data_IF_872882503649
#
_entry.id   IF_872882503649
#
_cell.length_a   1.000
_cell.length_b   1.000
_cell.length_c   1.000
_cell.angle_alpha   90.00
_cell.angle_beta   90.00
_cell.angle_gamma   90.00
#
_symmetry.space_group_name_H-M   'P 1'
#
loop_
_entity.id
_entity.type
_entity.pdbx_description
1 polymer ?
#
# COMPACT_ATOMS: atom_id res chain seq x y z
N UNK A 1 32.49 3.30 18.17
CA UNK A 1 31.01 3.28 17.04
C UNK A 1 31.41 2.89 15.49
N UNK A 2 31.60 1.66 15.70
CA UNK A 2 32.32 0.75 14.56
C UNK A 2 31.37 1.43 13.20
N UNK A 3 31.93 1.77 12.37
CA UNK A 3 31.34 1.88 10.73
C UNK A 3 30.62 0.73 10.80
N UNK A 4 29.21 0.39 10.92
CA UNK A 4 28.61 -0.52 10.18
C UNK A 4 29.17 -0.62 8.39
N UNK A 5 29.65 -1.79 8.02
CA UNK A 5 29.94 -1.82 6.76
C UNK A 5 27.99 -1.88 6.24
N UNK A 6 28.22 -0.64 4.97
CA UNK A 6 26.88 -0.70 4.12
C UNK A 6 26.70 -1.94 3.40
N UNK A 7 25.46 -2.86 4.09
CA UNK A 7 24.92 -4.15 3.62
C UNK A 7 24.51 -3.76 2.28
N UNK A 8 24.98 -3.24 1.05
CA UNK A 8 24.56 -2.95 -0.28
C UNK A 8 23.45 -4.12 -0.79
N UNK A 9 24.09 -5.31 -0.88
CA UNK A 9 23.11 -6.59 -0.99
C UNK A 9 22.32 -6.67 -0.89
N UNK A 10 22.14 -6.76 0.27
CA UNK A 10 20.96 -6.77 1.28
C UNK A 10 19.77 -5.56 1.44
N UNK A 11 20.34 -4.35 1.08
CA UNK A 11 19.54 -3.40 0.73
C UNK A 11 19.07 -3.34 -0.60
N UNK A 12 19.60 -3.95 -1.90
CA UNK A 12 19.32 -3.97 -2.81
C UNK A 12 18.50 -5.15 -3.40
N UNK A 13 18.04 -6.46 -2.32
CA UNK A 13 17.23 -7.32 -2.11
C UNK A 13 16.25 -6.71 -1.63
N UNK A 14 16.13 -6.10 -1.03
CA UNK A 14 14.80 -5.67 -0.10
C UNK A 14 14.12 -4.26 -0.78
N UNK A 15 14.89 -3.68 -1.74
CA UNK A 15 13.99 -2.56 -2.48
C UNK A 15 13.37 -3.88 -3.42
N UNK A 16 14.19 -4.85 -4.31
CA UNK A 16 14.00 -5.64 -5.42
C UNK A 16 12.32 -6.30 -4.80
N UNK A 17 12.41 -7.21 -3.08
CA UNK A 17 11.61 -7.64 -2.77
C UNK A 17 9.66 -6.24 -2.59
N UNK A 18 10.20 -5.00 -2.74
CA UNK A 18 9.32 -4.15 -2.21
C UNK A 18 8.75 -3.77 -4.33
N UNK A 19 9.42 -3.79 -4.57
CA UNK A 19 9.05 -3.96 -5.52
C UNK A 19 8.02 -5.13 -6.39
N UNK A 20 8.21 -6.20 -5.94
CA UNK A 20 8.02 -7.55 -6.38
C UNK A 20 6.39 -6.86 -5.60
N UNK A 21 6.58 -6.71 -4.41
CA UNK A 21 5.09 -6.64 -3.66
C UNK A 21 3.98 -5.95 -4.30
N UNK A 22 4.37 -5.12 -4.89
CA UNK A 22 4.05 -4.17 -5.94
C UNK A 22 3.59 -4.09 -7.19
N UNK A 23 4.21 -5.09 -8.15
CA UNK A 23 3.91 -5.92 -9.08
C UNK A 23 2.82 -6.70 -8.51
N UNK A 24 2.83 -7.41 -7.94
CA UNK A 24 1.88 -8.67 -7.12
C UNK A 24 0.17 -7.86 -7.26
N UNK A 25 0.39 -6.83 -6.11
CA UNK A 25 -0.47 -6.08 -5.64
C UNK A 25 -1.75 -5.63 -6.64
N UNK A 26 -0.85 -4.84 -7.43
CA UNK A 26 -1.36 -4.04 -8.81
C UNK A 26 -1.65 -4.97 -9.96
N UNK A 27 -1.69 -6.35 -9.94
CA UNK A 27 -2.23 -7.48 -11.08
C UNK A 27 -4.06 -7.36 -10.48
N UNK A 28 -4.28 -7.25 -9.26
CA UNK A 28 -5.35 -7.65 -8.81
C UNK A 28 -6.60 -6.72 -9.37
N UNK A 29 -6.00 -5.16 -9.40
CA UNK A 29 -7.11 -4.16 -9.69
C UNK A 29 -7.78 -4.62 -11.47
N UNK A 30 -6.72 -4.78 -12.62
CA UNK A 30 -6.92 -5.22 -13.86
C UNK A 30 -7.32 -6.73 -13.62
N UNK A 31 -7.30 -7.65 -12.80
CA UNK A 31 -7.68 -8.94 -12.98
C UNK A 31 -9.25 -8.86 -12.20
N UNK A 32 -9.87 -7.84 -11.67
CA UNK A 32 -11.25 -7.52 -11.40
C UNK A 32 -12.02 -7.52 -12.72
N UNK A 33 -12.11 -7.18 -13.89
CA UNK A 33 -12.49 -6.60 -15.18
C UNK A 33 -12.09 -8.40 -15.90
N UNK A 34 -10.95 -8.95 -15.66
CA UNK A 34 -11.27 -10.51 -15.98
C UNK A 34 -12.24 -11.55 -15.46
N UNK A 35 -11.70 -11.23 -14.02
CA UNK A 35 -12.99 -12.36 -13.52
C UNK A 35 -14.20 -12.59 -13.28
N UNK A 36 -14.33 -10.66 -13.57
CA UNK A 36 -16.03 -10.72 -14.09
C UNK A 36 -16.54 -11.22 -15.22
N UNK A 37 -15.89 -11.10 -16.11
CA UNK A 37 -16.01 -11.24 -17.48
C UNK A 37 -16.09 -12.73 -17.71
N UNK A 38 -14.87 -13.90 -17.38
CA UNK A 38 -15.10 -15.04 -17.12
C UNK A 38 -16.01 -15.68 -16.06
N UNK A 39 -16.04 -15.32 -15.02
CA UNK A 39 -17.16 -16.37 -14.44
C UNK A 39 -18.51 -15.64 -14.13
N UNK A 40 -18.78 -14.37 -14.99
CA UNK A 40 -19.69 -13.81 -14.85
C UNK A 40 -20.09 -12.78 -13.50
N UNK A 41 -19.04 -12.73 -12.46
CA UNK A 41 -18.75 -12.38 -11.29
C UNK A 41 -19.63 -11.11 -11.27
N UNK A 42 -20.48 -10.19 -10.52
CA UNK A 42 -20.90 -9.12 -10.31
C UNK A 42 -19.97 -7.82 -10.09
N UNK A 43 -19.73 -6.84 -10.26
CA UNK A 43 -19.01 -5.43 -9.75
C UNK A 43 -18.39 -5.86 -8.09
N UNK A 44 -18.99 -5.82 -7.22
CA UNK A 44 -18.77 -6.06 -6.09
C UNK A 44 -18.20 -7.39 -5.95
N UNK A 45 -18.46 -8.53 -6.34
CA UNK A 45 -17.81 -9.99 -6.23
C UNK A 45 -16.30 -9.32 -7.04
N UNK A 46 -16.62 -9.04 -8.21
CA UNK A 46 -14.81 -9.01 -8.97
C UNK A 46 -13.80 -7.66 -8.27
N UNK A 47 -14.33 -7.28 -7.48
CA UNK A 47 -13.98 -5.85 -6.05
C UNK A 47 -13.38 -7.19 -5.22
N UNK A 48 -13.95 -8.07 -4.82
CA UNK A 48 -13.60 -9.38 -3.84
C UNK A 48 -12.33 -9.69 -3.93
N UNK A 49 -11.81 -9.74 -5.13
CA UNK A 49 -10.18 -10.64 -4.94
C UNK A 49 -9.12 -9.20 -4.76
N UNK A 50 -9.85 -8.37 -4.71
CA UNK A 50 -9.04 -6.69 -4.40
C UNK A 50 -8.83 -6.61 -2.98
N UNK A 51 -9.82 -6.95 -2.42
CA UNK A 51 -10.50 -6.42 -1.00
C UNK A 51 -9.72 -7.70 -0.55
N UNK A 52 -9.84 -8.63 -0.97
CA UNK A 52 -9.09 -10.03 -0.31
C UNK A 52 -7.43 -9.80 0.36
N UNK A 53 -6.62 -9.28 -0.59
CA UNK A 53 -5.94 -8.47 -0.12
C UNK A 53 -5.18 -8.38 0.62
N UNK A 54 -6.52 -7.06 1.17
CA UNK A 54 -6.45 -6.52 2.61
C UNK A 54 -6.91 -7.16 3.81
N UNK A 55 -7.86 -8.25 3.75
CA UNK A 55 -8.17 -9.10 4.61
C UNK A 55 -7.33 -9.65 5.32
N UNK A 56 -6.24 -10.63 4.58
CA UNK A 56 -5.16 -11.06 4.23
C UNK A 56 -4.22 -10.37 5.04
N UNK A 57 -4.23 -8.85 5.26
CA UNK A 57 -3.43 -8.87 5.80
C UNK A 57 -3.70 -8.52 7.47
N UNK A 58 -5.15 -8.24 7.59
CA UNK A 58 -6.07 -8.49 9.06
C UNK A 58 -5.02 -9.87 9.52
N UNK A 59 -5.73 -10.74 8.77
CA UNK A 59 -4.97 -12.15 9.66
C UNK A 59 -4.11 -12.44 9.72
N UNK A 60 -2.87 -11.65 8.59
CA UNK A 60 -1.59 -12.48 8.26
C UNK A 60 -0.50 -11.49 8.78
N UNK A 61 -1.24 -10.48 8.95
CA UNK A 61 -0.01 -9.43 9.43
C UNK A 61 0.73 -9.84 10.91
N UNK A 62 0.27 -9.85 12.14
CA UNK A 62 0.54 -10.35 13.35
C UNK A 62 1.48 -11.52 13.33
N UNK A 63 0.81 -12.89 12.93
CA UNK A 63 1.64 -14.24 12.43
C UNK A 63 2.61 -13.90 11.68
N UNK A 64 2.52 -13.24 10.69
CA UNK A 64 4.16 -12.52 10.05
C UNK A 64 5.29 -12.18 10.99
N UNK A 65 4.79 -11.15 12.20
CA UNK A 65 5.66 -10.43 13.31
C UNK A 65 6.19 -11.88 14.20
N UNK A 66 5.63 -12.52 14.71
CA UNK A 66 6.18 -13.60 15.05
C UNK A 66 6.78 -14.93 14.56
N UNK A 67 6.70 -15.11 12.79
CA UNK A 67 7.67 -16.30 12.45
C UNK A 67 8.77 -15.20 12.33
N UNK A 68 8.87 -13.81 11.80
CA UNK A 68 10.40 -12.90 11.87
C UNK A 68 11.07 -13.07 13.41
N UNK A 69 10.16 -13.38 14.24
CA UNK A 69 11.03 -13.28 16.10
C UNK A 69 11.01 -15.01 16.10
N UNK A 70 10.53 -16.08 15.36
CA UNK A 70 10.87 -17.64 15.72
C UNK A 70 11.73 -17.78 14.45
N UNK A 71 11.72 -17.55 13.12
CA UNK A 71 12.62 -17.90 12.44
C UNK A 71 13.70 -16.41 11.53
N UNK A 72 13.79 -15.32 11.92
CA UNK A 72 14.04 -14.49 11.37
C UNK A 72 13.91 -13.96 10.26
N UNK A 73 14.40 -12.77 9.55
CA UNK A 73 13.71 -12.33 8.53
C UNK A 73 14.11 -12.86 7.08
N UNK A 74 15.33 -13.24 7.12
CA UNK A 74 15.66 -13.98 5.46
C UNK A 74 14.38 -15.29 5.49
N UNK A 75 14.72 -16.40 6.54
CA UNK A 75 13.55 -17.02 6.58
C UNK A 75 12.19 -16.90 6.18
N UNK A 76 11.66 -16.46 7.03
CA UNK A 76 10.22 -15.43 6.67
C UNK A 76 9.98 -14.91 5.49
N UNK A 77 10.84 -14.29 4.75
CA UNK A 77 11.23 -13.54 3.31
C UNK A 77 11.21 -15.14 2.53
N UNK A 78 11.78 -15.90 2.40
CA UNK A 78 11.47 -17.03 1.95
C UNK A 78 10.15 -18.07 1.72
N UNK A 79 9.85 -18.11 3.14
CA UNK A 79 8.12 -18.61 3.06
C UNK A 79 7.31 -18.06 2.74
N UNK A 80 7.43 -16.23 2.56
CA UNK A 80 6.62 -15.66 2.02
C UNK A 80 6.39 -15.91 0.26
N UNK A 81 7.79 -16.09 -0.24
CA UNK A 81 7.93 -15.99 -1.53
C UNK A 81 7.37 -17.82 -2.08
N UNK A 82 7.74 -18.69 -1.26
CA UNK A 82 6.72 -19.65 -1.45
C UNK A 82 5.41 -19.81 -1.45
N UNK A 83 4.80 -18.74 -0.51
CA UNK A 83 3.18 -19.05 -0.42
C UNK A 83 2.86 -18.11 -1.37
N UNK A 84 3.15 -17.17 -1.78
CA UNK A 84 3.44 -16.31 -3.02
C UNK A 84 3.48 -16.73 -4.49
N UNK A 85 4.35 -17.98 -4.38
CA UNK A 85 4.40 -19.02 -5.39
C UNK A 85 2.79 -19.84 -5.81
N UNK A 86 2.59 -20.10 -4.72
CA UNK A 86 1.24 -21.51 -4.46
C UNK A 86 -0.14 -20.14 -5.04
N UNK A 87 0.08 -19.12 -4.41
CA UNK A 87 -1.11 -17.91 -4.61
C UNK A 87 -1.27 -18.07 -5.89
N UNK A 88 -0.41 -17.29 -6.83
CA UNK A 88 0.02 -17.19 -8.46
C UNK A 88 -0.63 -18.15 -8.74
N UNK A 89 -0.36 -19.74 -8.77
CA UNK A 89 -0.22 -21.04 -9.44
C UNK A 89 -2.22 -21.60 -8.88
N UNK A 90 -2.43 -20.72 -7.79
CA UNK A 90 -4.07 -21.05 -7.63
C UNK A 90 -4.51 -20.38 -8.54
N UNK A 91 -4.13 -19.28 -8.91
CA UNK A 91 -5.15 -18.19 -9.24
C UNK A 91 -5.00 -18.59 -11.34
N UNK A 92 -3.70 -18.83 -11.62
CA UNK A 92 -3.86 -19.48 -12.52
C UNK A 92 -4.41 -21.10 -13.47
N UNK A 93 -4.88 -21.42 -12.07
CA UNK A 93 -5.41 -22.91 -12.19
C UNK A 93 -6.70 -22.36 -12.39
N UNK A 94 -7.34 -21.01 -11.41
CA UNK A 94 -9.17 -21.10 -11.67
C UNK A 94 -9.56 -21.01 -12.97
N UNK A 95 -8.76 -20.35 -14.21
CA UNK A 95 -9.02 -19.86 -15.44
C UNK A 95 -8.74 -21.58 -16.25
N UNK A 96 -8.54 -23.09 -16.05
CA UNK A 96 -8.63 -23.62 -17.02
C UNK A 96 -9.80 -24.39 -16.46
N UNK A 97 -10.29 -24.67 -18.36
CA UNK A 97 -11.30 -25.19 -18.64
C UNK A 97 -11.75 -26.50 -17.36
N UNK A 98 -11.38 -27.04 -17.24
CA UNK A 98 -11.91 -28.28 -15.92
C UNK A 98 -11.88 -27.41 -15.09
N UNK A 99 -11.54 -26.68 -14.27
CA UNK A 99 -11.54 -26.27 -13.03
C UNK A 99 -12.66 -24.63 -13.39
N UNK A 100 -12.59 -24.03 -13.98
CA UNK A 100 -13.49 -22.60 -14.14
C UNK A 100 -13.93 -22.05 -13.09
N UNK A 101 -13.19 -21.65 -11.83
CA UNK A 101 -14.34 -21.61 -10.49
C UNK A 101 -14.13 -20.18 -9.66
N UNK A 102 -14.42 -18.70 -9.60
CA UNK A 102 -14.13 -17.43 -9.08
C UNK A 102 -14.10 -18.29 -7.73
N UNK A 103 -14.34 -19.38 -6.88
CA UNK A 103 -14.16 -19.63 -5.53
C UNK A 103 -12.38 -20.01 -5.74
N UNK A 104 -11.86 -20.59 -6.58
CA UNK A 104 -10.59 -21.15 -6.71
C UNK A 104 -9.52 -19.84 -6.72
N UNK A 105 -10.46 -19.05 -7.89
CA UNK A 105 -9.47 -17.57 -7.96
C UNK A 105 -9.35 -16.90 -6.58
N UNK A 106 -10.51 -16.59 -5.64
CA UNK A 106 -10.30 -15.80 -4.85
C UNK A 106 -9.36 -16.22 -3.56
N UNK A 107 -9.78 -17.81 -3.38
CA UNK A 107 -8.14 -18.93 -2.58
C UNK A 107 -6.84 -18.08 -3.11
N UNK A 108 -6.64 -18.32 -4.43
CA UNK A 108 -5.42 -17.78 -4.42
C UNK A 108 -5.17 -16.73 -4.65
N UNK A 109 -5.68 -15.48 -4.35
CA UNK A 109 -5.99 -13.55 -4.62
C UNK A 109 -5.28 -13.82 -2.26
N UNK A 110 -6.19 -14.61 -1.71
CA UNK A 110 -5.98 -14.54 -0.73
C UNK A 110 -4.48 -14.88 -0.18
N UNK A 111 -4.17 -15.97 -0.84
CA UNK A 111 -2.98 -16.96 -0.71
C UNK A 111 -1.90 -15.57 -0.97
N UNK A 112 -2.14 -14.96 -2.30
CA UNK A 112 -1.13 -13.99 -2.27
C UNK A 112 -0.86 -13.09 -1.42
N UNK A 113 -2.32 -12.29 -0.81
CA UNK A 113 -2.32 -11.44 0.10
C UNK A 113 -1.33 -11.68 1.18
N UNK A 114 -1.59 -13.15 1.69
CA UNK A 114 -0.63 -13.84 2.73
C UNK A 114 0.99 -13.17 2.42
N UNK A 115 1.34 -13.43 1.20
CA UNK A 115 2.28 -13.01 0.55
C UNK A 115 2.81 -11.88 1.05
N UNK A 116 1.67 -10.57 0.12
CA UNK A 116 2.35 -9.58 0.35
C UNK A 116 2.31 -8.99 1.58
N UNK A 117 1.61 -9.38 3.05
CA UNK A 117 1.54 -9.10 4.20
C UNK A 117 2.87 -9.29 4.72
N UNK A 118 3.28 -10.45 4.25
CA UNK A 118 4.93 -11.30 5.34
C UNK A 118 5.89 -10.29 4.74
N UNK A 119 5.84 -10.33 3.67
CA UNK A 119 7.00 -9.53 2.83
C UNK A 119 7.29 -8.15 2.84
N UNK A 120 5.99 -7.88 3.46
CA UNK A 120 5.90 -5.91 3.62
C UNK A 120 6.37 -5.90 5.41
N UNK A 121 5.86 -6.81 5.99
CA UNK A 121 6.48 -7.07 7.18
C UNK A 121 8.09 -7.56 7.36
N UNK A 122 8.81 -7.76 6.83
CA UNK A 122 10.27 -8.17 6.49
C UNK A 122 10.54 -7.11 6.40
N UNK A 123 10.12 -6.32 4.92
CA UNK A 123 11.26 -5.00 3.93
C UNK A 123 11.22 -4.19 4.81
N UNK A 124 10.09 -4.01 5.19
CA UNK A 124 10.08 -2.30 6.05
C UNK A 124 10.83 -2.24 7.35
N UNK A 125 10.70 -3.39 8.25
CA UNK A 125 11.57 -3.11 9.15
C UNK A 125 13.44 -3.20 8.83
N UNK A 126 13.83 -3.90 7.42
CA UNK A 126 15.07 -4.29 7.08
C UNK A 126 15.42 -3.05 6.81
N UNK A 127 14.60 -2.35 6.26
CA UNK A 127 15.26 -1.39 5.41
C UNK A 127 15.38 0.00 6.22
N UNK A 128 14.73 -0.09 6.84
CA UNK A 128 14.79 1.23 8.08
C UNK A 128 15.98 0.59 9.14
N UNK A 129 16.47 -0.66 9.55
CA UNK A 129 17.43 -1.11 10.23
C UNK A 129 18.97 -1.00 9.23
N UNK A 130 18.80 -1.41 8.20
CA UNK A 130 19.94 -1.48 7.15
C UNK A 130 20.26 0.71 6.67
N UNK A 131 19.07 1.30 7.20
CA UNK A 131 19.53 2.62 7.19
C UNK A 131 20.34 2.83 8.67
N UNK A 132 20.29 1.87 9.55
CA UNK A 132 20.52 2.53 10.85
C UNK A 132 19.65 3.32 12.29
N UNK A 133 18.14 3.19 11.59
CA UNK A 133 16.72 3.81 11.74
C UNK A 133 17.10 5.10 11.67
N UNK A 134 16.18 6.10 11.97
CA UNK A 134 15.88 7.36 11.82
C UNK A 134 15.96 8.12 10.33
N UNK A 135 16.31 9.01 10.11
CA UNK A 135 16.17 9.53 9.03
C UNK A 135 17.04 8.51 7.62
N UNK A 136 18.20 8.28 8.15
CA UNK A 136 18.38 7.34 6.79
C UNK A 136 17.89 6.26 6.82
N UNK A 137 17.20 5.73 7.83
CA UNK A 137 16.14 4.31 7.63
C UNK A 137 14.46 4.56 6.97
N UNK A 138 14.39 6.03 7.21
CA UNK A 138 13.33 6.19 6.40
C UNK A 138 13.62 6.68 5.22
N UNK A 139 14.93 7.39 4.52
CA UNK A 139 15.00 7.32 3.64
C UNK A 139 15.58 5.97 2.31
N UNK A 140 15.93 4.81 2.95
CA UNK A 140 15.83 4.25 2.27
C UNK A 140 14.40 2.67 2.17
N UNK A 141 13.59 3.50 2.87
CA UNK A 141 11.82 3.28 3.31
C UNK A 141 11.52 3.87 1.75
N UNK A 142 11.46 5.24 1.61
CA UNK A 142 11.33 5.89 0.55
C UNK A 142 11.64 5.83 -0.86
N UNK A 143 12.82 5.56 -0.73
CA UNK A 143 13.54 4.81 -2.05
C UNK A 143 13.21 3.10 -2.41
N UNK A 144 12.65 2.40 -1.43
CA UNK A 144 12.21 1.26 -1.74
C UNK A 144 11.14 1.57 -2.32
N UNK A 145 10.06 2.34 -1.79
CA UNK A 145 8.81 3.04 -2.22
C UNK A 145 8.70 3.45 -3.66
N UNK A 146 9.85 4.15 -4.30
CA UNK A 146 10.20 4.44 -5.85
C UNK A 146 9.63 3.73 -6.13
N UNK A 147 10.83 2.30 -6.16
CA UNK A 147 10.68 0.82 -6.90
C UNK A 147 9.66 0.21 -6.89
N UNK A 148 8.75 0.43 -5.68
CA UNK A 148 7.50 0.02 -5.71
C UNK A 148 6.54 0.12 -6.41
N UNK A 149 6.23 2.14 -6.21
CA UNK A 149 5.39 2.98 -7.05
C UNK A 149 5.98 2.22 -8.75
N UNK A 150 7.25 2.05 -9.11
CA UNK A 150 7.12 2.12 -10.55
C UNK A 150 7.42 0.53 -10.89
N UNK A 151 7.32 -0.04 -10.27
CA UNK A 151 6.89 -1.50 -10.58
C UNK A 151 5.01 -2.07 -10.28
N UNK A 152 3.98 -0.91 -9.64
CA UNK A 152 2.74 -1.20 -10.00
C UNK A 152 2.40 -0.24 -12.01
N UNK A 153 3.32 0.92 -12.04
CA UNK A 153 3.35 1.37 -13.07
C UNK A 153 2.99 0.21 -14.08
N UNK A 154 4.57 -0.31 -14.12
CA UNK A 154 4.99 -1.73 -15.01
C UNK A 154 3.52 -2.34 -15.16
N UNK A 155 3.26 -2.85 -14.02
CA UNK A 155 1.56 -3.74 -13.94
C UNK A 155 0.91 -2.95 -14.96
N UNK A 156 0.30 -2.14 -15.16
CA UNK A 156 -0.59 -1.35 -15.54
C UNK A 156 -0.22 -1.13 -17.63
N UNK A 157 1.14 -0.76 -17.75
CA UNK A 157 1.52 -1.03 -18.95
C UNK A 157 1.45 -2.56 -19.54
N UNK A 158 1.77 -3.14 -18.66
CA UNK A 158 1.85 -4.65 -19.09
C UNK A 158 0.35 -5.11 -19.26
N UNK A 159 -0.22 -5.23 -18.40
CA UNK A 159 -1.75 -5.49 -18.68
C UNK A 159 -2.85 -4.79 -19.77
N UNK A 160 -2.17 -3.71 -20.01
CA UNK A 160 -3.16 -2.80 -21.23
C UNK A 160 -2.53 -3.98 -22.36
N UNK A 161 -1.59 -3.94 -22.73
CA UNK A 161 -0.70 -4.27 -23.49
C UNK A 161 -1.51 -5.58 -24.18
N UNK A 162 -1.32 -6.72 -22.63
CA UNK A 162 -2.56 -7.80 -22.87
C UNK A 162 -3.66 -7.91 -22.93
N UNK A 163 -4.20 -7.04 -22.50
CA UNK A 163 -5.73 -6.93 -22.60
C UNK A 163 -5.97 -6.59 -23.70
N UNK A 164 -6.61 -6.83 -25.29
CA UNK A 164 -6.70 -5.94 -26.10
C UNK A 164 -8.58 -5.52 -26.47
N UNK A 165 -9.06 -6.57 -25.65
CA UNK A 165 -10.83 -6.33 -25.83
C UNK A 165 -10.74 -6.60 -24.02
N UNK A 166 -11.27 -5.31 -23.23
CA UNK A 166 -11.38 -5.55 -21.91
C UNK A 166 -13.15 -6.43 -21.73
N UNK A 167 -13.38 -6.46 -22.60
CA UNK A 167 -14.79 -7.07 -22.35
C UNK A 167 -15.14 -8.83 -22.81
N UNK A 168 -13.90 -9.07 -23.48
CA UNK A 168 -13.61 -10.34 -23.70
C UNK A 168 -12.43 -11.05 -23.20
N UNK A 169 -11.79 -9.94 -22.52
CA UNK A 169 -10.50 -10.81 -21.96
C UNK A 169 -11.00 -12.04 -20.70
N UNK A 170 -10.01 -12.57 -20.93
CA UNK A 170 -9.78 -13.90 -19.63
C UNK A 170 -8.67 -14.46 -19.02
N UNK A 171 -8.85 -14.97 -18.14
CA UNK A 171 -7.16 -15.29 -17.33
C UNK A 171 -6.29 -16.34 -18.37
N UNK A 172 -6.49 -16.75 -19.31
CA UNK A 172 -5.79 -17.38 -20.67
C UNK A 172 -4.90 -15.97 -20.76
N UNK A 173 -5.58 -14.81 -21.38
CA UNK A 173 -4.86 -13.83 -22.45
C UNK A 173 -4.03 -13.24 -21.28
N UNK A 174 -4.11 -13.09 -19.80
CA UNK A 174 -3.21 -12.58 -19.05
C UNK A 174 -2.38 -13.39 -18.08
N UNK A 175 -2.05 -14.71 -18.89
CA UNK A 175 -1.14 -15.89 -18.23
C UNK A 175 0.11 -15.39 -18.41
N UNK A 176 0.74 -14.78 -19.14
CA UNK A 176 2.15 -14.38 -19.73
C UNK A 176 2.34 -13.38 -18.55
N UNK A 177 1.31 -12.38 -17.83
CA UNK A 177 1.40 -11.70 -16.50
C UNK A 177 1.40 -12.21 -15.87
N UNK A 178 0.80 -13.85 -15.15
CA UNK A 178 1.01 -14.36 -13.98
C UNK A 178 2.21 -15.05 -14.11
N UNK A 179 2.98 -15.58 -15.11
CA UNK A 179 4.32 -16.06 -15.48
C UNK A 179 4.82 -15.16 -14.99
N UNK A 180 5.17 -13.95 -15.47
CA UNK A 180 6.25 -12.90 -15.32
C UNK A 180 5.95 -12.84 -13.82
N UNK A 181 5.23 -12.71 -12.94
CA UNK A 181 5.18 -12.98 -11.62
C UNK A 181 5.73 -14.23 -10.92
N UNK A 182 5.45 -15.11 -11.30
CA UNK A 182 5.77 -15.72 -10.87
C UNK A 182 7.10 -16.53 -11.15
N UNK A 183 7.65 -16.41 -12.12
CA UNK A 183 9.38 -15.78 -12.58
C UNK A 183 9.82 -15.08 -11.59
N UNK A 184 9.82 -14.06 -11.18
CA UNK A 184 10.07 -12.88 -10.35
C UNK A 184 9.66 -13.31 -8.79
N UNK A 185 8.58 -14.46 -8.25
CA UNK A 185 8.94 -14.99 -7.02
C UNK A 185 9.89 -16.04 -7.20
N UNK A 186 10.36 -16.97 -8.28
CA UNK A 186 11.21 -18.20 -8.00
C UNK A 186 12.43 -17.48 -7.82
N UNK A 187 12.81 -16.41 -9.04
CA UNK A 187 14.13 -15.50 -8.95
C UNK A 187 14.81 -15.03 -7.55
N UNK A 188 13.55 -14.39 -7.11
CA UNK A 188 13.84 -13.89 -5.41
C UNK A 188 13.78 -15.19 -4.75
N UNK A 189 13.41 -16.18 -4.71
CA UNK A 189 13.35 -16.86 -3.76
C UNK A 189 14.85 -17.69 -3.68
N UNK A 190 15.15 -17.92 -5.17
CA UNK A 190 16.46 -18.31 -5.29
C UNK A 190 17.77 -17.37 -4.93
N UNK A 191 17.85 -15.73 -5.43
CA UNK A 191 18.33 -14.60 -4.75
C UNK A 191 18.74 -14.57 -3.52
N UNK A 192 17.75 -14.95 -2.66
CA UNK A 192 17.33 -14.76 -1.08
C UNK A 192 18.00 -15.76 -0.37
N UNK A 193 18.20 -17.22 -1.46
CA UNK A 193 18.29 -18.66 -1.01
C UNK A 193 19.52 -18.51 -0.32
N UNK A 194 20.78 -17.58 -1.51
CA UNK A 194 21.87 -18.11 -1.64
C UNK A 194 22.58 -16.72 -1.17
N UNK A 195 21.61 -15.89 -0.96
CA UNK A 195 22.72 -14.27 -0.46
C UNK A 195 22.67 -14.25 0.82
N UNK A 196 23.60 -14.03 1.81
CA UNK A 196 24.26 -13.59 2.61
C UNK A 196 23.52 -12.67 3.14
N UNK A 197 22.68 -12.07 3.95
CA UNK A 197 21.79 -11.48 4.60
C UNK A 197 22.18 -11.52 5.83
N UNK A 198 22.32 -10.71 6.38
CA UNK A 198 23.00 -10.35 7.61
C UNK A 198 21.90 -10.38 8.57
N UNK A 199 20.81 -11.09 9.42
CA UNK A 199 19.96 -10.82 10.28
C UNK A 199 20.44 -9.42 11.37
N UNK A 200 19.42 -7.84 11.37
CA UNK A 200 19.11 -7.22 12.25
C UNK A 200 19.42 -7.75 13.47
N UNK A 201 20.67 -7.53 14.35
CA UNK A 201 21.22 -8.17 15.33
C UNK A 201 19.91 -8.39 16.49
N UNK A 202 19.23 -9.03 16.41
CA UNK A 202 18.01 -9.04 17.59
C UNK A 202 18.90 -9.14 18.49
N UNK A 203 18.65 -8.82 20.07
CA UNK A 203 19.39 -8.91 20.94
C UNK A 203 19.15 -10.50 20.92
N UNK A 204 19.85 -11.07 21.62
CA UNK A 204 19.43 -12.55 21.54
C UNK A 204 19.01 -12.93 23.07
N UNK A 205 18.05 -13.69 22.21
CA UNK A 205 16.37 -14.11 22.70
C UNK A 205 17.15 -15.19 24.25
N UNK A 206 17.73 -14.37 25.19
CA UNK A 206 17.88 -14.63 26.57
C UNK A 206 16.87 -15.67 26.68
N UNK A 207 16.85 -16.82 27.24
CA UNK A 207 15.96 -17.90 27.47
C UNK A 207 15.52 -17.99 28.42
N UNK A 208 14.88 -16.67 28.90
CA UNK A 208 13.97 -15.91 29.99
C UNK A 208 12.72 -16.76 30.13
N UNK A 209 12.65 -17.95 31.36
CA UNK A 209 11.47 -18.66 31.53
C UNK A 209 10.69 -17.64 31.83
N UNK A 210 11.01 -16.69 31.88
CA UNK A 210 9.54 -15.35 32.67
C UNK A 210 9.09 -14.89 30.82
N UNK A 211 7.65 -14.64 31.42
CA UNK A 211 7.00 -13.97 29.88
C UNK A 211 7.40 -12.47 30.14
N UNK A 212 8.02 -11.72 29.15
CA UNK A 212 8.42 -10.03 29.10
C UNK A 212 6.98 -9.77 29.70
N UNK A 213 7.38 -8.98 30.55
CA UNK A 213 6.21 -8.10 31.00
C UNK A 213 5.76 -6.93 30.05
N UNK A 214 6.49 -6.61 29.09
CA UNK A 214 6.14 -5.75 28.02
C UNK A 214 5.85 -6.29 26.51
N UNK A 215 5.50 -5.01 26.12
CA UNK A 215 5.20 -5.85 24.50
C UNK A 215 5.26 -4.35 23.60
N UNK A 216 5.31 -4.98 22.11
CA UNK A 216 5.35 -3.39 21.41
C UNK A 216 4.11 -2.59 22.09
N UNK A 217 3.06 -3.33 22.01
CA UNK A 217 1.97 -2.05 22.97
C UNK A 217 1.94 -1.63 24.31
N UNK A 218 2.99 -2.01 24.49
CA UNK A 218 3.32 -1.25 25.68
C UNK A 218 3.92 0.27 25.54
N UNK A 219 4.30 0.89 24.03
CA UNK A 219 4.47 2.13 23.68
C UNK A 219 3.41 2.81 23.12
N UNK A 220 3.22 4.10 23.90
CA UNK A 220 2.13 4.85 23.29
C UNK A 220 2.12 5.27 22.08
N UNK A 221 3.43 6.08 21.78
CA UNK A 221 3.96 6.01 20.13
C UNK A 221 3.32 4.87 19.33
N UNK A 222 3.78 4.17 19.16
CA UNK A 222 3.69 2.40 18.65
C UNK A 222 1.93 2.59 18.51
N UNK A 223 1.25 2.34 19.50
CA UNK A 223 -0.54 2.21 19.37
C UNK A 223 -0.90 3.70 18.98
N UNK A 224 -0.76 4.92 18.93
CA UNK A 224 -1.01 6.08 17.93
C UNK A 224 -0.59 5.75 16.88
N UNK A 225 0.56 4.96 16.50
CA UNK A 225 1.39 5.46 15.25
C UNK A 225 0.60 3.50 14.26
N UNK A 226 -0.28 2.82 14.70
CA UNK A 226 -0.74 1.81 14.43
C UNK A 226 -2.17 2.33 14.02
N UNK A 227 -2.41 3.29 14.54
CA UNK A 227 -3.74 3.79 14.41
C UNK A 227 -3.76 4.96 13.22
N UNK A 228 -2.42 5.51 13.32
CA UNK A 228 -2.21 6.41 12.08
C UNK A 228 -2.04 5.93 10.61
N UNK A 229 -1.55 4.27 10.72
CA UNK A 229 -1.55 3.83 9.35
C UNK A 229 -3.06 3.16 8.85
N UNK A 230 -3.51 3.17 9.98
CA UNK A 230 -5.48 2.72 9.36
C UNK A 230 -5.87 3.59 8.79
N UNK A 231 -5.89 5.40 9.53
CA UNK A 231 -6.22 6.29 9.09
C UNK A 231 -5.58 6.54 7.38
N UNK A 232 -4.24 6.21 7.67
CA UNK A 232 -3.69 6.94 6.08
C UNK A 232 -3.99 5.87 5.11
N UNK A 233 -4.33 4.77 5.22
CA UNK A 233 -5.05 3.69 4.29
C UNK A 233 -6.35 4.77 3.69
N UNK A 234 -6.92 5.36 4.36
CA UNK A 234 -8.41 5.80 3.98
C UNK A 234 -8.11 6.86 2.98
N UNK A 235 -6.68 7.72 3.24
CA UNK A 235 -6.38 8.86 2.66
C UNK A 235 -6.27 8.20 1.13
N UNK A 236 -5.06 7.26 1.43
CA UNK A 236 -3.99 6.70 0.03
C UNK A 236 -5.11 6.09 -0.89
N UNK A 237 -6.33 5.38 -0.25
CA UNK A 237 -7.43 4.54 -1.36
C UNK A 237 -8.54 5.04 -1.32
N UNK A 238 -8.95 5.99 -0.18
CA UNK A 238 -10.15 6.14 -0.61
C UNK A 238 -10.15 7.76 -1.35
N UNK A 239 -9.18 8.64 -1.17
CA UNK A 239 -9.37 9.74 -2.27
C UNK A 239 -9.19 9.20 -3.84
N UNK A 240 -8.44 8.89 -4.31
CA UNK A 240 -8.73 8.37 -5.47
C UNK A 240 -9.82 7.53 -5.86
N UNK A 241 -10.43 6.54 -5.26
CA UNK A 241 -11.38 5.93 -5.46
C UNK A 241 -12.31 7.22 -5.15
N UNK A 242 -12.72 7.59 -4.40
CA UNK A 242 -14.18 8.51 -4.41
C UNK A 242 -14.00 10.25 -5.84
N UNK A 243 -12.56 10.28 -5.97
CA UNK A 243 -12.33 10.71 -7.66
C UNK A 243 -12.89 9.59 -8.57
N UNK A 244 -12.74 8.79 -8.77
CA UNK A 244 -13.59 7.54 -9.72
C UNK A 244 -14.85 7.74 -9.45
N UNK A 245 -15.42 7.42 -8.67
CA UNK A 245 -16.88 7.26 -8.36
C UNK A 245 -17.84 8.16 -8.76
N UNK A 246 -17.10 9.89 -7.78
CA UNK A 246 -17.78 10.90 -8.31
C UNK A 246 -17.54 11.46 -9.69
N UNK A 247 -16.45 11.23 -10.37
CA UNK A 247 -16.94 11.69 -11.78
C UNK A 247 -17.31 10.78 -12.78
N UNK A 248 -17.26 9.46 -12.46
CA UNK A 248 -18.27 8.21 -13.44
C UNK A 248 -19.71 8.04 -13.24
N UNK A 249 -20.03 8.09 -12.18
CA UNK A 249 -21.32 7.73 -12.07
C UNK A 249 -22.12 9.00 -12.16
N UNK A 250 -23.53 8.42 -12.79
CA UNK A 250 -24.44 9.17 -13.07
C UNK A 250 -25.20 10.73 -12.41
N UNK A 251 -25.53 11.50 -13.02
CA UNK A 251 -25.97 12.82 -12.64
C UNK A 251 -27.93 12.39 -11.94
N UNK A 252 -28.01 11.14 -12.42
CA UNK A 252 -29.60 10.31 -11.64
C UNK A 252 -28.92 9.76 -10.68
N UNK A 253 -27.95 9.21 -10.47
CA UNK A 253 -27.97 8.20 -9.41
C UNK A 253 -28.66 8.91 -7.97
N UNK A 254 -28.74 7.90 -6.94
CA UNK A 254 -29.23 8.41 -5.91
C UNK A 254 -27.80 9.37 -4.59
N UNK A 255 -26.50 8.68 -5.17
CA UNK A 255 -25.63 9.80 -4.75
C UNK A 255 -25.37 10.26 -6.47
N UNK A 256 -25.52 11.78 -6.94
CA UNK A 256 -25.07 12.19 -8.10
C UNK A 256 -23.64 12.37 -8.10
N UNK A 257 -23.29 11.76 -9.39
CA UNK A 257 -22.08 12.12 -10.17
C UNK A 257 -21.58 13.27 -11.54
N UNK A 258 -20.67 12.99 -12.43
CA UNK A 258 -20.48 13.94 -13.43
C UNK A 258 -20.91 12.65 -14.66
N UNK A 259 -21.45 10.73 -14.65
CA UNK A 259 -21.46 10.69 -15.33
C UNK A 259 -20.64 10.67 -16.87
N UNK A 260 -19.04 10.81 -16.37
CA UNK A 260 -18.08 10.82 -17.62
C UNK A 260 -17.49 9.38 -17.66
N UNK A 261 -17.13 9.11 -19.22
CA UNK A 261 -16.71 8.02 -19.85
C UNK A 261 -15.29 6.82 -18.50
N UNK A 262 -15.68 6.15 -18.26
CA UNK A 262 -14.43 5.55 -16.71
C UNK A 262 -13.09 5.34 -17.39
N UNK A 263 -13.13 5.24 -18.83
CA UNK A 263 -11.95 5.32 -18.84
C UNK A 263 -10.99 6.30 -19.15
N UNK A 264 -11.77 7.61 -19.28
CA UNK A 264 -11.04 8.94 -19.27
C UNK A 264 -10.94 8.92 -18.03
N UNK A 265 -12.14 9.05 -17.00
CA UNK A 265 -11.89 8.91 -15.73
C UNK A 265 -10.89 7.68 -14.84
N UNK A 266 -10.22 6.94 -15.56
CA UNK A 266 -9.19 6.26 -14.92
C UNK A 266 -7.58 6.69 -15.34
N UNK A 267 -7.79 7.54 -16.43
CA UNK A 267 -6.44 8.28 -16.73
C UNK A 267 -6.11 9.42 -16.16
N UNK A 268 -7.69 9.78 -15.43
CA UNK A 268 -7.43 11.27 -14.64
C UNK A 268 -7.08 10.63 -13.49
N UNK A 269 -7.15 9.09 -12.57
CA UNK A 269 -7.26 8.57 -11.73
C UNK A 269 -5.42 8.27 -11.63
N UNK A 270 -5.04 8.13 -12.93
CA UNK A 270 -3.40 7.65 -13.14
C UNK A 270 -2.76 8.83 -12.53
N UNK A 271 -2.97 9.78 -12.54
CA UNK A 271 -2.06 11.40 -12.06
C UNK A 271 -1.61 11.02 -10.85
N UNK A 272 -3.04 10.94 -9.75
CA UNK A 272 -2.98 10.51 -8.33
C UNK A 272 -1.93 9.69 -8.03
N UNK A 273 -1.46 9.16 -8.91
CA UNK A 273 -0.43 7.91 -8.42
C UNK A 273 0.57 7.93 -9.20
N UNK A 274 0.84 8.89 -10.00
CA UNK A 274 2.34 9.52 -10.83
C UNK A 274 2.42 10.44 -9.41
N UNK A 275 1.95 11.36 -9.06
CA UNK A 275 2.23 12.43 -8.02
C UNK A 275 2.63 11.78 -6.78
N UNK A 276 2.06 10.41 -6.76
CA UNK A 276 2.80 9.77 -5.33
C UNK A 276 4.06 8.92 -5.60
N UNK A 277 4.33 8.88 -6.95
CA UNK A 277 5.66 8.46 -7.44
C UNK A 277 6.42 9.54 -7.66
N UNK A 278 6.26 10.55 -7.89
CA UNK A 278 7.35 11.86 -7.74
C UNK A 278 7.15 12.46 -6.51
N UNK A 279 6.10 11.93 -5.57
CA UNK A 279 6.62 12.66 -4.00
C UNK A 279 6.82 11.65 -3.51
N UNK A 280 7.60 10.33 -3.81
CA UNK A 280 8.12 8.95 -3.33
C UNK A 280 9.50 9.38 -3.43
N UNK A 281 9.87 9.60 -5.24
CA UNK A 281 11.41 10.18 -5.48
C UNK A 281 11.85 11.58 -4.71
N UNK A 282 11.38 12.10 -4.24
CA UNK A 282 11.65 14.01 -3.41
C UNK A 282 11.68 13.66 -2.57
N UNK A 283 10.67 12.72 -1.67
CA UNK A 283 10.66 12.08 -0.48
C UNK A 283 11.73 11.68 -0.05
N UNK A 284 12.56 10.33 -1.27
CA UNK A 284 13.68 10.23 -0.63
C UNK A 284 14.72 10.74 -1.22
N UNK A 285 14.80 11.72 -2.03
CA UNK A 285 16.10 12.52 -2.10
C UNK A 285 16.52 13.48 -1.01
N UNK A 286 15.31 13.66 0.20
CA UNK A 286 15.38 14.54 0.96
C UNK A 286 15.40 14.02 2.26
N UNK A 287 14.51 12.57 2.57
CA UNK A 287 14.33 12.44 4.24
C UNK A 287 15.92 12.24 4.97
N UNK A 288 16.76 12.05 4.39
CA UNK A 288 18.14 11.93 5.10
C UNK A 288 18.76 13.45 5.18
N UNK A 289 17.92 14.32 5.30
CA UNK A 289 17.93 15.73 5.65
C UNK A 289 17.14 16.83 6.59
N UNK A 290 15.72 15.67 6.35
CA UNK A 290 14.60 16.30 7.11
C UNK A 290 13.83 15.21 8.20
N UNK A 291 13.60 15.41 9.18
CA UNK A 291 12.96 14.52 9.95
C UNK A 291 11.41 14.11 9.20
N UNK A 292 11.62 13.01 9.69
CA UNK A 292 10.07 11.85 9.31
C UNK A 292 8.75 12.64 9.84
N UNK A 293 9.32 12.81 11.36
CA UNK A 293 8.23 14.15 11.63
C UNK A 293 8.05 15.01 10.75
N UNK A 294 8.43 16.01 10.82
CA UNK A 294 8.85 17.45 9.94
C UNK A 294 8.05 17.18 8.93
N UNK A 295 8.38 15.83 7.97
CA UNK A 295 7.76 15.46 6.77
C UNK A 295 6.30 15.33 6.92
N UNK A 296 6.05 14.34 7.80
CA UNK A 296 4.72 13.94 8.03
C UNK A 296 3.73 15.55 8.72
N UNK A 297 4.10 16.26 9.31
CA UNK A 297 3.42 17.36 9.92
C UNK A 297 3.19 18.02 8.41
N UNK A 298 4.11 18.17 7.50
CA UNK A 298 3.91 19.47 6.63
C UNK A 298 2.93 18.66 5.59
N UNK A 299 3.31 17.73 5.22
CA UNK A 299 2.30 17.09 4.34
C UNK A 299 0.73 16.87 4.82
N UNK A 300 0.74 16.41 6.09
CA UNK A 300 -0.90 16.09 6.64
C UNK A 300 -1.44 17.79 6.77
N UNK A 301 -0.74 18.68 6.71
CA UNK A 301 -1.30 20.23 6.50
C UNK A 301 -1.58 19.92 5.65
N UNK A 302 -0.79 20.12 4.57
CA UNK A 302 -0.64 20.41 3.25
C UNK A 302 -2.44 19.07 2.38
N UNK A 303 -1.99 18.01 3.05
CA UNK A 303 -3.42 17.01 2.60
C UNK A 303 -4.96 17.53 3.55
N UNK A 304 -4.68 18.07 4.63
CA UNK A 304 -6.03 18.44 5.10
C UNK A 304 -6.58 20.15 4.21
N UNK A 305 -5.46 20.49 3.47
CA UNK A 305 -5.89 22.20 3.08
C UNK A 305 -6.38 21.48 1.41
N UNK A 306 -5.59 20.62 1.16
CA UNK A 306 -5.87 20.21 -0.53
C UNK A 306 -7.74 19.68 -0.24
N UNK A 307 -7.94 18.70 0.70
CA UNK A 307 -9.16 18.47 0.75
C UNK A 307 -10.27 19.09 1.31
N UNK A 308 -9.77 20.06 2.28
CA UNK A 308 -10.94 20.95 2.70
C UNK A 308 -11.43 22.27 1.44
N UNK A 309 -10.02 22.34 0.69
CA UNK A 309 -10.68 23.02 -0.80
C UNK A 309 -11.49 22.16 -1.63
N UNK A 310 -10.96 21.03 -2.28
CA UNK A 310 -11.59 20.31 -2.65
C UNK A 310 -13.30 20.26 -2.43
N UNK A 311 -13.37 20.00 -1.14
CA UNK A 311 -14.94 19.84 -0.91
C UNK A 311 -15.43 21.00 -0.63
N UNK A 312 -14.86 22.17 -1.35
CA UNK A 312 -15.56 23.36 -1.08
C UNK A 312 -15.34 24.54 -2.23
N UNK A 313 -14.72 23.37 -2.30
CA UNK A 313 -14.56 24.67 -4.23
C UNK A 313 -15.61 24.56 -5.26
N UNK A 314 -16.18 25.53 -5.97
CA UNK A 314 -17.27 25.51 -6.93
C UNK A 314 -17.11 24.78 -7.90
N UNK A 315 -18.31 23.73 -7.93
CA UNK A 315 -18.18 22.76 -8.86
C UNK A 315 -18.45 23.33 -10.51
N UNK A 316 -18.52 24.79 -10.38
CA UNK A 316 -18.90 24.97 -11.88
C UNK A 316 -17.57 25.95 -12.71
N UNK A 317 -16.41 25.60 -11.88
CA UNK A 317 -15.09 26.19 -11.27
C UNK A 317 -14.68 25.37 -12.95
N UNK A 318 -14.19 24.92 -13.52
CA UNK A 318 -13.85 24.05 -14.64
C UNK A 318 -12.70 24.32 -14.69
N UNK A 319 -11.33 23.39 -14.47
CA UNK A 319 -10.12 23.25 -14.82
C UNK A 319 -9.44 22.12 -15.40
N UNK A 320 -8.44 22.60 -16.62
CA UNK A 320 -8.05 21.29 -17.47
C UNK A 320 -7.11 20.17 -16.57
N UNK A 321 -7.02 19.12 -16.58
CA UNK A 321 -5.92 18.12 -15.79
C UNK A 321 -5.93 17.42 -16.82
N UNK A 322 -4.29 16.62 -16.74
CA UNK A 322 -3.70 16.00 -17.57
C UNK A 322 -4.70 14.61 -17.17
N UNK A 323 -4.90 13.84 -17.81
CA UNK A 323 -4.81 12.37 -17.73
C UNK A 323 -3.94 11.09 -18.81
N UNK A 324 -3.57 10.05 -18.01
CA UNK A 324 -2.35 9.36 -18.62
C UNK A 324 -2.95 7.87 -19.12
N UNK A 325 -2.81 7.78 -20.14
CA UNK A 325 -3.13 6.63 -20.64
C UNK A 325 -2.07 5.87 -20.31
N UNK A 326 -2.03 4.76 -19.25
CA UNK A 326 -0.61 4.07 -19.66
C UNK A 326 -0.72 3.00 -20.58
N UNK A 327 -1.42 2.45 -20.43
CA UNK A 327 -1.11 1.37 -22.09
C UNK A 327 -0.48 1.83 -23.45
N UNK A 328 -0.36 3.69 -23.76
CA UNK A 328 -0.05 4.07 -24.83
C UNK A 328 0.82 4.77 -24.57
N UNK A 329 1.02 5.12 -23.42
CA UNK A 329 1.74 6.82 -22.74
C UNK A 329 1.52 7.74 -22.88
N UNK A 330 0.33 7.94 -23.49
CA UNK A 330 0.04 9.04 -23.79
C UNK A 330 -0.60 10.45 -22.90
N UNK A 331 -0.30 11.20 -22.68
CA UNK A 331 -1.60 12.26 -22.05
C UNK A 331 -2.80 12.95 -23.24
N UNK A 332 -3.68 13.09 -22.11
CA UNK A 332 -5.07 13.81 -23.01
C UNK A 332 -4.79 14.89 -21.61
N UNK A 333 -5.85 15.69 -21.92
CA UNK A 333 -6.20 17.15 -21.13
C UNK A 333 -7.62 16.88 -20.81
N UNK A 334 -8.30 16.81 -19.78
CA UNK A 334 -9.36 16.54 -19.54
C UNK A 334 -10.27 17.91 -18.88
N UNK A 335 -11.28 18.11 -18.93
CA UNK A 335 -12.00 19.42 -17.64
C UNK A 335 -13.01 18.92 -17.25
N UNK A 336 -12.08 19.20 -15.58
CA UNK A 336 -12.87 18.48 -14.58
C UNK A 336 -12.93 19.98 -13.38
N UNK A 337 -14.42 19.86 -12.38
CA UNK A 337 -14.14 20.73 -11.21
C UNK A 337 -12.54 21.12 -10.54
N UNK A 338 -12.64 22.15 -9.84
CA UNK A 338 -11.52 22.31 -9.24
C UNK A 338 -10.76 21.99 -8.75
N UNK A 339 -11.92 20.91 -7.76
CA UNK A 339 -11.91 20.51 -6.24
C UNK A 339 -11.36 19.06 -6.81
N UNK A 340 -11.32 18.67 -7.91
CA UNK A 340 -10.79 17.16 -8.39
C UNK A 340 -9.12 17.46 -8.60
N UNK A 341 -8.81 18.54 -9.14
CA UNK A 341 -7.05 18.80 -8.98
C UNK A 341 -6.86 18.93 -7.99
N UNK A 342 -7.45 19.28 -6.90
CA UNK A 342 -6.45 19.39 -5.65
C UNK A 342 -6.45 18.45 -4.94
N UNK A 343 -7.80 17.57 -5.01
CA UNK A 343 -7.60 15.60 -4.71
C UNK A 343 -6.50 15.14 -5.27
N UNK A 344 -6.33 15.24 -6.76
CA UNK A 344 -5.48 14.88 -7.16
C UNK A 344 -3.46 15.09 -6.51
N UNK A 345 -3.60 16.89 -6.25
CA UNK A 345 -2.57 16.74 -5.67
C UNK A 345 -2.30 16.40 -4.31
N UNK A 346 -3.24 15.13 -3.37
CA UNK A 346 -3.31 14.75 -2.30
C UNK A 346 -2.50 13.45 -2.49
N UNK A 347 -1.96 13.06 -3.70
CA UNK A 347 -1.61 12.42 -4.00
C UNK A 347 -0.28 12.61 -3.95
N UNK A 348 0.76 13.66 -3.99
CA UNK A 348 1.95 13.86 -3.24
C UNK A 348 1.92 14.19 -1.92
N UNK A 349 1.04 14.32 -1.02
CA UNK A 349 1.15 14.35 -0.10
C UNK A 349 1.03 12.74 1.06
N UNK A 350 0.02 11.97 -0.02
CA UNK A 350 0.31 10.78 0.53
C UNK A 350 1.44 9.45 0.35
N UNK A 351 2.32 10.12 -0.15
CA UNK A 351 4.06 9.49 -0.94
C UNK A 351 4.32 8.94 0.36
N UNK A 352 5.32 10.21 1.33
CA UNK A 352 5.69 10.28 2.05
C UNK A 352 5.62 9.32 3.38
N UNK A 353 3.88 9.40 3.77
CA UNK A 353 3.55 9.35 4.84
C UNK A 353 3.49 7.73 5.39
N UNK A 354 3.65 6.80 4.40
CA UNK A 354 3.97 5.49 4.77
C UNK A 354 4.89 5.47 5.64
N UNK A 355 6.27 5.21 5.10
CA UNK A 355 7.63 5.16 5.65
C UNK A 355 7.68 5.79 6.86
N UNK A 356 7.31 7.46 6.22
CA UNK A 356 7.65 8.18 7.84
C UNK A 356 6.61 8.14 8.97
N UNK A 357 5.43 7.19 9.13
CA UNK A 357 4.48 7.01 10.10
C UNK A 357 4.87 5.48 10.21
N UNK A 358 5.54 4.97 9.43
CA UNK A 358 6.37 3.56 10.01
C UNK A 358 7.32 3.88 10.77
N UNK A 359 8.17 4.60 10.20
CA UNK A 359 10.00 5.02 11.03
C UNK A 359 9.10 5.44 12.79
N UNK A 360 8.35 6.38 12.63
CA UNK A 360 8.21 6.86 13.77
C UNK A 360 6.99 6.01 14.83
N UNK A 361 6.87 5.10 14.45
CA UNK A 361 6.04 3.99 14.62
C UNK A 361 6.97 2.86 15.86
N UNK A 362 7.81 2.55 15.16
CA UNK A 362 9.21 1.61 15.25
C UNK A 362 10.07 2.43 16.18
N UNK A 363 10.32 3.56 15.99
CA UNK A 363 11.43 4.18 16.47
C UNK A 363 12.14 3.85 18.42
N UNK A 364 12.83 2.95 18.87
CA UNK A 364 12.79 3.20 20.15
C UNK A 364 12.29 1.64 20.47
N UNK A 365 11.63 0.34 19.67
CA UNK A 365 11.00 -0.27 19.88
C UNK A 365 12.28 -1.66 20.22
N UNK A 366 12.84 -1.56 19.75
CA UNK A 366 14.34 -2.78 19.92
C UNK A 366 13.43 -3.77 19.66
N UNK A 367 13.89 -4.92 20.59
CA UNK A 367 13.57 -6.40 20.55
C UNK A 367 11.90 -6.79 20.19
N UNK A 368 11.18 -5.49 20.42
CA UNK A 368 9.74 -5.17 19.86
C UNK A 368 9.30 -5.42 18.28
N UNK A 369 10.19 -4.77 17.66
CA UNK A 369 10.01 -4.28 16.42
C UNK A 369 9.30 -5.47 15.81
N UNK A 370 9.71 -6.85 15.14
CA UNK A 370 9.23 -8.08 14.99
C UNK A 370 7.51 -7.80 14.99
N UNK A 371 6.92 -8.33 16.39
CA UNK A 371 5.59 -8.05 16.35
C UNK A 371 5.67 -6.62 16.17
N UNK A 372 5.63 -5.54 16.22
CA UNK A 372 5.48 -4.14 16.18
C UNK A 372 4.98 -3.92 14.49
N UNK A 373 5.67 -4.76 13.59
CA UNK A 373 5.96 -4.47 12.30
C UNK A 373 4.53 -5.14 12.13
N UNK A 374 4.29 -6.37 12.72
CA UNK A 374 3.40 -7.44 12.41
C UNK A 374 2.00 -6.63 12.36
N UNK A 375 1.86 -6.11 13.89
CA UNK A 375 0.63 -5.66 14.01
C UNK A 375 0.31 -4.34 12.72
N UNK A 376 1.76 -3.42 12.69
CA UNK A 376 1.25 -2.16 12.04
C UNK A 376 0.94 -2.82 10.33
N UNK A 377 1.48 -3.92 9.90
CA UNK A 377 0.64 -4.23 8.76
C UNK A 377 -0.66 -4.75 8.68
N UNK A 378 -1.20 -5.34 9.68
CA UNK A 378 -2.75 -6.36 10.24
C UNK A 378 -3.70 -4.07 10.33
N UNK A 379 -2.67 -3.22 10.41
CA UNK A 379 -3.19 -1.93 10.69
C UNK A 379 -4.13 -1.64 8.80
N UNK A 380 -3.03 -2.27 8.29
CA UNK A 380 -3.54 -1.83 6.64
C UNK A 380 -4.70 -2.39 5.91
N UNK A 381 -5.55 -3.06 7.11
CA UNK A 381 -6.92 -3.39 6.88
C UNK A 381 -7.87 -2.10 6.89
N UNK A 382 -7.12 -0.96 7.58
CA UNK A 382 -7.81 0.52 7.95
C UNK A 382 -8.60 1.21 6.22
N UNK A 383 -7.65 0.30 4.83
CA UNK A 383 -8.41 0.82 3.76
C UNK A 383 -9.86 -0.24 3.34
N UNK A 384 -10.17 -1.14 4.00
CA UNK A 384 -11.68 -1.75 3.47
C UNK A 384 -12.45 -0.43 4.78
N UNK A 385 -12.32 -0.47 5.54
CA UNK A 385 -12.93 0.47 6.89
C UNK A 385 -13.28 1.81 6.31
N UNK A 386 -12.47 2.46 6.02
CA UNK A 386 -11.73 4.18 5.98
C UNK A 386 -13.21 3.95 4.92
N UNK A 387 -12.52 3.31 3.65
CA UNK A 387 -13.50 3.76 2.21
C UNK A 387 -14.64 2.91 2.57
N UNK A 388 -15.42 2.08 3.12
CA UNK A 388 -16.79 1.71 3.73
C UNK A 388 -17.16 2.95 4.34
N UNK A 389 -17.11 3.41 5.64
CA UNK A 389 -17.04 4.85 5.74
C UNK A 389 -16.85 5.82 5.35
N UNK A 390 -16.46 6.12 4.41
CA UNK A 390 -16.74 7.13 2.97
C UNK A 390 -17.72 6.92 2.28
N UNK A 391 -18.28 5.89 2.13
CA UNK A 391 -19.22 5.25 1.30
C UNK A 391 -20.38 5.20 1.86
N UNK A 392 -20.52 5.24 3.14
CA UNK A 392 -21.89 5.31 3.76
C UNK A 392 -21.83 7.15 4.01
N UNK A 393 -21.06 7.52 4.58
CA UNK A 393 -21.38 9.33 4.45
C UNK A 393 -21.71 9.52 3.12
N UNK A 394 -21.62 9.53 1.88
CA UNK A 394 -22.00 9.70 0.54
C UNK A 394 -23.18 9.04 0.24
N UNK A 395 -23.22 8.16 0.90
CA UNK A 395 -25.16 7.58 1.00
C UNK A 395 -26.02 8.53 1.85
N UNK A 396 -25.55 8.54 3.05
CA UNK A 396 -26.03 9.52 4.21
C UNK A 396 -26.52 10.70 3.59
N UNK A 397 -25.31 11.13 2.79
CA UNK A 397 -25.86 12.73 2.52
C UNK A 397 -26.01 13.29 1.36
N UNK A 398 -25.69 12.16 0.20
CA UNK A 398 -26.52 11.89 -1.46
C UNK A 398 -25.12 12.91 -1.64
N UNK A 399 -24.18 12.89 -1.21
CA UNK A 399 -22.85 13.79 -1.58
C UNK A 399 -21.46 13.31 -1.58
N UNK A 400 -20.76 12.87 -2.78
CA UNK A 400 -19.30 12.14 -2.56
C UNK A 400 -18.29 13.41 -2.57
N UNK A 401 -18.64 14.66 -2.50
CA UNK A 401 -17.74 15.41 -2.05
C UNK A 401 -18.00 15.62 -0.57
N UNK A 402 -18.93 15.38 -0.05
CA UNK A 402 -18.95 15.49 1.78
C UNK A 402 -18.54 13.93 1.86
N UNK A 403 -18.68 12.97 1.53
CA UNK A 403 -17.79 11.92 2.18
C UNK A 403 -16.27 12.08 2.33
N UNK A 404 -15.63 13.06 1.83
CA UNK A 404 -14.11 13.41 1.98
C UNK A 404 -14.06 14.03 2.94
N UNK A 405 -15.01 14.83 4.22
CA UNK A 405 -14.68 14.63 5.84
C UNK A 405 -14.17 13.28 6.21
N UNK A 406 -14.15 12.39 6.27
CA UNK A 406 -14.08 11.35 6.28
C UNK A 406 -11.93 11.73 6.14
N UNK A 407 -11.56 11.65 4.77
CA UNK A 407 -10.47 11.98 4.74
C UNK A 407 -9.79 13.26 5.18
N UNK A 408 -10.59 14.13 5.77
CA UNK A 408 -10.37 15.10 6.06
C UNK A 408 -9.93 14.96 7.60
N UNK A 409 -10.32 14.22 8.27
CA UNK A 409 -10.47 13.85 9.64
C UNK A 409 -9.17 12.39 9.84
N UNK A 410 -9.03 11.94 8.66
CA UNK A 410 -7.93 10.73 8.73
C UNK A 410 -6.22 12.02 8.73
N UNK A 411 -6.46 12.92 8.03
CA UNK A 411 -5.56 14.21 7.65
C UNK A 411 -5.20 14.48 9.29
N UNK A 412 -6.51 15.41 10.08
CA UNK A 412 -5.93 15.97 11.01
C UNK A 412 -5.38 15.05 12.09
N UNK A 413 -5.91 13.98 11.72
CA UNK A 413 -5.28 12.34 12.89
C UNK A 413 -3.42 12.27 12.74
N UNK A 414 -3.57 12.55 11.36
CA UNK A 414 -1.75 12.22 11.21
C UNK A 414 -1.19 13.10 11.60
N UNK A 415 -1.90 14.74 11.27
CA UNK A 415 -0.78 15.46 12.34
C UNK A 415 -0.98 15.13 13.34
N UNK A 416 -1.82 15.36 14.12
CA UNK A 416 -1.61 14.98 15.62
C UNK A 416 -0.86 14.03 16.26
N UNK A 417 -0.69 13.17 15.16
CA UNK A 417 0.33 11.70 15.34
C UNK A 417 1.50 12.50 15.69
N UNK A 418 1.69 13.11 14.25
CA UNK A 418 3.41 13.40 13.83
C UNK A 418 3.45 14.82 14.74
N UNK A 419 2.99 15.28 15.56
CA UNK A 419 3.13 16.49 15.82
C UNK A 419 3.63 16.11 17.90
N UNK A 420 2.77 15.43 18.14
CA UNK A 420 2.13 14.97 19.83
C UNK A 420 2.03 13.35 19.69
N UNK A 421 1.25 12.75 18.90
CA UNK A 421 1.33 10.66 19.05
C UNK A 421 2.78 10.38 19.05
N UNK A 422 3.45 10.85 17.97
CA UNK A 422 4.75 10.35 17.64
C UNK A 422 6.20 9.92 18.60
N UNK A 423 5.94 11.04 19.52
CA UNK A 423 6.92 11.02 21.17
C UNK A 423 7.01 9.93 22.04
N UNK A 424 8.12 9.32 21.86
CA UNK A 424 8.24 8.41 22.74
C UNK A 424 8.29 8.66 24.29
N UNK A 425 7.36 8.18 25.15
CA UNK A 425 7.41 8.51 26.40
C UNK A 425 7.76 7.43 27.40
N UNK A 426 7.76 6.45 26.73
CA UNK A 426 7.82 4.65 27.77
C UNK A 426 9.36 4.69 27.03
N UNK A 427 10.39 5.49 27.57
CA UNK A 427 11.66 5.38 27.73
C UNK A 427 12.29 4.41 28.94
N UNK A 428 11.63 4.21 29.62
CA UNK A 428 11.77 3.16 30.82
C UNK A 428 11.61 1.93 30.87
N UNK A 429 11.32 1.56 29.30
CA UNK A 429 10.84 0.21 29.47
C UNK A 429 12.22 -0.72 28.26
N UNK A 430 12.47 -1.50 28.94
CA UNK A 430 13.65 -2.03 28.43
C UNK A 430 13.56 -2.96 27.25
N UNK A 431 14.23 -1.92 25.61
CA UNK A 431 14.24 -3.14 24.71
C UNK A 431 15.29 -3.17 23.89
N UNK A 432 16.53 -4.03 24.65
CA UNK A 432 17.54 -5.05 24.83
C UNK A 432 17.17 -6.53 25.06
#
# INVERSE_FOLDING_TARGET
>A
MSQQKKQWGAIIIMIALFAMIAFVTNLCSPMAIIVKNQFGASDILAQVGNYGNFIAYLVMGIPSGMLIKKFGYKKTALLALLVGIVGILVQWMSGWNDIQSFGVYLVGAFISGFCMCMLNTVVNPMLNSLGGGGNKGNQLIQIGGVFNSSAAVAVYIIMGALIGDAAKARIADVTPALFIALAIFIIGFLVILFSKIEEPIQPSVVKSSSKDKYSAFSFRHFNLGILAIFLYMGIEVGTPTYILLYLTTSPDAATPGLGMDATVVGQIVAVYWLLMLVGRFVGGAIADKISSRTMITTVSIASFILVAFGMFAPTDMMVSVPGIDWASLNMIWVEVPMGIFSFLLVGLCTSVMWGGIFNLAVEGLGKYTSIASGAFMTMVFGCAVMVATQAWVAGVTGSYLISYSVVLFCAAYIFFYAVIGSKNVNKDIPVE
#
